data_IF_189474530858
#
_entry.id   IF_189474530858
#
_cell.length_a   1.000
_cell.length_b   1.000
_cell.length_c   1.000
_cell.angle_alpha   90.00
_cell.angle_beta   90.00
_cell.angle_gamma   90.00
#
_symmetry.space_group_name_H-M   'P 1'
#
loop_
_entity.id
_entity.type
_entity.pdbx_description
1 polymer ?
#
# COMPACT_ATOMS: atom_id res chain seq x y z
N UNK A 1 -1.31 14.70 -20.54
CA UNK A 1 -1.23 14.36 -18.94
C UNK A 1 0.63 13.93 -18.78
N UNK A 2 1.02 14.46 -17.66
CA UNK A 2 2.24 14.53 -18.21
C UNK A 2 2.48 12.72 -17.52
N UNK A 3 3.36 12.30 -18.67
CA UNK A 3 4.32 10.62 -18.81
C UNK A 3 5.08 10.82 -16.36
N UNK A 4 5.54 11.48 -16.62
CA UNK A 4 6.03 11.88 -14.63
C UNK A 4 4.98 11.24 -13.79
N UNK A 5 3.93 11.99 -14.14
CA UNK A 5 2.76 11.51 -12.80
C UNK A 5 2.64 9.52 -12.88
N UNK A 6 2.28 9.42 -13.99
CA UNK A 6 1.88 8.11 -14.29
C UNK A 6 2.82 7.46 -14.01
N UNK A 7 4.64 7.45 -14.11
CA UNK A 7 5.52 6.72 -13.47
C UNK A 7 5.46 6.72 -12.38
N UNK A 8 5.38 7.91 -11.65
CA UNK A 8 5.30 8.13 -10.29
C UNK A 8 3.87 7.46 -9.98
N UNK A 9 3.46 7.20 -10.08
CA UNK A 9 2.15 6.51 -9.30
C UNK A 9 1.96 4.94 -9.89
N UNK A 10 2.68 4.64 -10.31
CA UNK A 10 2.92 3.06 -10.60
C UNK A 10 4.57 2.76 -9.40
N UNK A 11 4.84 3.76 -9.44
CA UNK A 11 6.26 3.47 -8.32
C UNK A 11 5.61 3.57 -7.03
N UNK A 12 4.86 4.46 -6.83
CA UNK A 12 4.25 3.98 -5.44
C UNK A 12 3.11 2.69 -5.18
N UNK A 13 2.79 2.99 -6.68
CA UNK A 13 1.78 1.41 -6.00
C UNK A 13 3.02 0.36 -5.91
N UNK A 14 3.92 0.11 -6.11
CA UNK A 14 4.99 -0.70 -6.14
C UNK A 14 5.17 -0.49 -4.75
N UNK A 15 5.15 0.61 -3.80
CA UNK A 15 6.12 0.57 -2.15
C UNK A 15 5.01 0.80 -1.43
N UNK A 16 3.64 0.64 -1.77
CA UNK A 16 2.61 0.37 -0.80
C UNK A 16 2.31 -1.43 -0.90
N UNK A 17 2.35 -2.15 -1.91
CA UNK A 17 2.55 -3.46 -1.98
C UNK A 17 4.16 -4.07 -1.31
N UNK A 18 5.33 -3.44 -1.54
CA UNK A 18 5.95 -4.13 -0.81
C UNK A 18 6.09 -3.78 0.91
N UNK A 19 5.42 -2.42 1.06
CA UNK A 19 4.89 -2.12 2.63
C UNK A 19 4.14 -3.06 3.34
N UNK A 20 2.81 -3.56 2.43
CA UNK A 20 1.63 -4.19 2.94
C UNK A 20 2.43 -5.70 3.22
N UNK A 21 3.42 -6.16 2.52
CA UNK A 21 4.20 -7.50 2.48
C UNK A 21 4.80 -7.16 3.77
N UNK A 22 5.56 -6.53 4.35
CA UNK A 22 6.23 -5.79 6.02
C UNK A 22 5.73 -6.04 6.81
N UNK A 23 4.40 -5.75 6.28
CA UNK A 23 3.19 -5.25 7.93
C UNK A 23 2.99 -7.40 7.90
N UNK A 24 2.65 -7.69 6.79
CA UNK A 24 1.90 -8.79 7.23
C UNK A 24 2.98 -9.86 7.50
N UNK A 25 4.53 -9.52 7.17
CA UNK A 25 5.29 -10.19 7.90
C UNK A 25 5.12 -10.13 9.29
N UNK A 26 5.26 -9.07 9.79
CA UNK A 26 5.53 -8.68 10.89
C UNK A 26 4.51 -8.89 11.92
N UNK A 27 3.28 -9.03 11.59
CA UNK A 27 1.82 -9.16 12.05
C UNK A 27 1.83 -10.91 12.14
N UNK A 28 2.28 -11.29 11.33
CA UNK A 28 2.50 -12.70 11.79
C UNK A 28 3.87 -13.25 12.83
N UNK A 29 4.65 -12.53 12.96
CA UNK A 29 5.51 -12.75 13.56
C UNK A 29 5.24 -11.88 15.31
N UNK A 30 4.20 -11.07 15.35
CA UNK A 30 4.43 -10.26 16.59
C UNK A 30 3.18 -11.15 17.66
N UNK A 31 3.67 -11.41 18.89
CA UNK A 31 3.44 -12.49 19.77
C UNK A 31 2.22 -11.45 20.69
N UNK A 32 2.89 -10.03 20.45
CA UNK A 32 1.99 -9.24 21.74
C UNK A 32 0.34 -8.42 20.89
N UNK A 33 -0.66 -9.10 21.58
CA UNK A 33 -1.95 -8.70 20.31
C UNK A 33 -2.11 -7.17 20.09
N UNK A 34 -1.85 -5.85 21.08
CA UNK A 34 -2.08 -4.59 20.91
C UNK A 34 -0.69 -3.92 19.49
N UNK A 35 0.12 -4.75 19.27
CA UNK A 35 1.12 -4.90 18.29
C UNK A 35 0.76 -5.64 16.79
N UNK A 36 -0.01 -6.77 16.90
CA UNK A 36 -0.40 -7.70 16.08
C UNK A 36 -2.04 -6.24 15.48
N UNK A 37 -2.72 -5.56 16.50
CA UNK A 37 -3.91 -4.80 16.12
C UNK A 37 -3.39 -3.61 15.43
N UNK A 38 -2.03 -3.10 16.18
CA UNK A 38 -1.54 -1.86 15.25
C UNK A 38 -1.26 -1.92 13.65
N UNK A 39 -0.50 -3.19 13.53
CA UNK A 39 0.48 -3.69 12.52
C UNK A 39 -1.13 -4.19 11.42
N UNK A 40 -2.35 -4.13 11.98
CA UNK A 40 -3.60 -4.97 11.76
C UNK A 40 -4.02 -3.51 10.63
N UNK A 41 -4.10 -2.62 11.60
CA UNK A 41 -4.67 -0.89 11.16
C UNK A 41 -3.81 -0.65 10.16
N UNK A 42 -2.40 -0.32 10.24
CA UNK A 42 -1.53 -0.39 9.28
C UNK A 42 -1.48 -0.65 8.11
N UNK A 43 -1.93 -2.00 8.24
CA UNK A 43 -2.42 -3.32 6.67
C UNK A 43 -3.22 -2.41 6.09
N UNK A 44 -4.42 -2.11 6.34
CA UNK A 44 -5.56 -2.11 6.08
C UNK A 44 -5.39 -0.19 5.24
N UNK A 45 -4.53 0.71 6.23
CA UNK A 45 -4.37 1.62 5.59
C UNK A 45 -3.27 1.69 4.44
N UNK A 46 -2.74 1.05 4.09
CA UNK A 46 -1.83 0.82 3.37
C UNK A 46 -2.64 -0.17 1.80
N UNK A 47 -3.39 -0.86 2.30
CA UNK A 47 -4.60 -1.56 1.07
C UNK A 47 -5.52 -0.76 0.93
N UNK A 48 -5.76 0.49 1.37
CA UNK A 48 -6.73 1.51 0.96
C UNK A 48 -5.37 2.21 0.41
N UNK A 49 -4.72 2.39 0.28
CA UNK A 49 -3.45 3.83 -0.76
C UNK A 49 -3.60 3.18 -1.74
N UNK A 50 -3.13 1.63 -2.12
CA UNK A 50 -2.92 1.43 -3.50
C UNK A 50 -4.09 0.96 -4.14
N UNK A 51 -5.40 1.04 -3.52
CA UNK A 51 -6.75 0.82 -4.40
C UNK A 51 -7.00 2.23 -4.51
N UNK A 52 -6.65 3.31 -4.25
CA UNK A 52 -7.01 5.20 -4.66
C UNK A 52 -5.66 4.93 -5.14
N UNK A 53 -4.32 4.59 -5.19
CA UNK A 53 -3.29 5.05 -6.41
C UNK A 53 -3.67 4.42 -7.90
N UNK A 54 -4.14 2.76 -7.70
CA UNK A 54 -4.46 2.31 -8.59
C UNK A 54 -5.70 2.54 -9.43
N UNK A 55 -6.51 3.68 -8.73
CA UNK A 55 -7.93 4.44 -9.39
C UNK A 55 -7.64 5.32 -9.66
N UNK A 56 -6.99 6.11 -9.11
CA UNK A 56 -6.06 6.84 -9.89
C UNK A 56 -4.95 6.98 -11.21
N UNK A 57 -4.27 5.72 -11.63
CA UNK A 57 -3.35 5.14 -12.29
C UNK A 57 -4.01 4.56 -14.06
N UNK A 58 -5.23 4.28 -13.17
CA UNK A 58 -6.40 3.63 -14.31
C UNK A 58 -6.87 4.99 -14.93
N UNK A 59 -7.57 6.53 -14.30
CA UNK A 59 -8.16 7.33 -14.59
C UNK A 59 -6.89 8.35 -15.47
N UNK A 60 -5.58 7.99 -15.04
CA UNK A 60 -4.58 8.75 -16.06
C UNK A 60 -4.21 8.35 -17.17
N UNK A 61 -4.09 6.77 -17.31
CA UNK A 61 -4.35 6.30 -18.72
C UNK A 61 -5.34 5.88 -19.62
N UNK A 62 -6.37 6.08 -19.15
CA UNK A 62 -7.60 6.15 -19.34
C UNK A 62 -8.03 8.00 -20.70
#
# INVERSE_FOLDING_TARGET
MSRKIIESARQAISAELELQDCYRRMKNQATNPKVRAILHDLLLMEEMNEVLLRSLNKNLTA
#
